data_IF_127520039784
#
_entry.id   IF_127520039784
#
_cell.length_a   1.000
_cell.length_b   1.000
_cell.length_c   1.000
_cell.angle_alpha   90.00
_cell.angle_beta   90.00
_cell.angle_gamma   90.00
#
_symmetry.space_group_name_H-M   'P 1'
#
loop_
_entity.id
_entity.type
_entity.pdbx_description
1 polymer ?
#
# COMPACT_ATOMS: atom_id res chain seq x y z
N UNK A 1 -63.39 14.95 -16.37
CA UNK A 1 -64.17 14.61 -15.45
C UNK A 1 -63.02 13.62 -14.71
N UNK A 2 -62.48 14.33 -13.83
CA UNK A 2 -62.86 14.48 -11.80
C UNK A 2 -63.15 13.13 -11.48
N UNK A 3 -62.27 12.57 -10.42
CA UNK A 3 -62.51 12.15 -8.94
C UNK A 3 -63.64 10.87 -8.96
N UNK A 4 -62.99 9.89 -8.11
CA UNK A 4 -63.17 9.68 -6.86
C UNK A 4 -62.71 8.08 -6.62
N UNK A 5 -61.54 7.73 -5.91
CA UNK A 5 -61.79 7.14 -4.63
C UNK A 5 -61.28 7.44 -3.72
N UNK A 6 -61.44 8.29 -2.16
CA UNK A 6 -60.86 8.22 -1.65
C UNK A 6 -60.77 6.71 -0.48
N UNK A 7 -59.41 6.50 0.39
CA UNK A 7 -58.48 7.74 1.03
C UNK A 7 -58.59 6.83 2.47
N UNK A 8 -57.55 6.43 3.00
CA UNK A 8 -57.42 5.82 4.02
C UNK A 8 -55.37 5.26 4.02
N UNK A 9 -54.55 6.08 4.00
CA UNK A 9 -53.83 6.13 5.43
C UNK A 9 -53.15 5.58 6.12
N UNK A 10 -51.90 4.89 5.41
CA UNK A 10 -50.65 4.53 6.72
C UNK A 10 -51.19 3.41 7.41
N UNK A 11 -49.89 2.32 7.33
CA UNK A 11 -49.51 1.25 7.88
C UNK A 11 -49.38 0.05 7.08
N UNK A 12 -47.83 -0.20 6.87
CA UNK A 12 -47.02 -0.62 7.78
C UNK A 12 -45.76 -1.07 6.92
N UNK A 13 -44.25 -0.29 7.86
CA UNK A 13 -43.02 -0.11 7.65
C UNK A 13 -42.81 -1.84 7.91
N UNK A 14 -41.88 -2.86 6.55
CA UNK A 14 -41.65 -3.97 7.45
C UNK A 14 -41.01 -4.75 5.91
N UNK A 15 -40.34 -4.66 4.77
CA UNK A 15 -40.15 -5.48 3.77
C UNK A 15 -38.21 -5.02 3.59
N UNK A 16 -38.08 -6.24 4.62
CA UNK A 16 -37.05 -6.47 5.42
C UNK A 16 -35.33 -5.84 4.26
N UNK A 17 -34.84 -5.19 4.22
CA UNK A 17 -33.46 -4.61 3.55
C UNK A 17 -32.42 -5.46 3.93
N UNK A 18 -32.41 -6.81 3.43
CA UNK A 18 -30.94 -7.12 3.53
C UNK A 18 -30.12 -6.55 2.93
N UNK A 19 -28.89 -5.78 4.08
CA UNK A 19 -27.69 -4.82 3.65
C UNK A 19 -26.82 -5.88 3.72
N UNK A 20 -26.66 -6.52 2.77
CA UNK A 20 -25.11 -7.26 2.84
C UNK A 20 -24.34 -6.64 3.25
N UNK A 21 -23.99 -6.51 4.46
CA UNK A 21 -22.82 -5.78 5.14
C UNK A 21 -21.69 -7.32 4.22
N UNK A 22 -20.79 -6.28 3.08
CA UNK A 22 -19.95 -6.86 2.42
C UNK A 22 -18.49 -6.10 3.22
N UNK A 23 -18.27 -7.02 4.20
CA UNK A 23 -17.13 -6.83 4.99
C UNK A 23 -15.82 -6.78 3.54
N UNK A 24 -15.63 -6.37 3.18
CA UNK A 24 -14.66 -6.21 2.24
C UNK A 24 -13.53 -6.98 3.15
N UNK A 25 -13.16 -8.05 3.12
CA UNK A 25 -11.57 -8.34 3.43
C UNK A 25 -10.67 -7.73 2.97
N UNK A 26 -10.02 -6.08 3.35
CA UNK A 26 -8.74 -5.92 2.66
C UNK A 26 -7.88 -6.82 2.42
N UNK A 27 -7.82 -7.67 1.35
CA UNK A 27 -6.48 -7.89 0.29
C UNK A 27 -5.11 -6.93 1.18
N UNK A 28 -4.72 -7.95 1.95
CA UNK A 28 -3.05 -7.38 2.07
C UNK A 28 -2.64 -6.96 1.20
N UNK A 29 -2.63 -5.71 0.70
CA UNK A 29 -2.15 -5.01 -0.40
C UNK A 29 -0.50 -4.84 -0.35
N UNK A 30 -0.15 -6.11 -1.14
CA UNK A 30 1.63 -6.00 -0.85
C UNK A 30 2.18 -4.83 -1.32
N UNK A 31 3.53 -4.76 -0.43
CA UNK A 31 4.10 -3.83 -0.73
C UNK A 31 4.99 -3.90 -1.85
N UNK A 32 5.13 -2.76 -2.63
CA UNK A 32 6.29 -2.47 -3.44
C UNK A 32 7.45 -1.94 -3.14
N UNK A 33 8.69 -2.55 -3.48
CA UNK A 33 9.85 -2.01 -3.14
C UNK A 33 10.81 -2.02 -4.30
N UNK A 34 12.33 -0.88 -4.22
CA UNK A 34 12.83 -1.38 -4.97
C UNK A 34 14.61 -0.55 -4.60
N UNK A 35 15.61 -0.89 -5.32
CA UNK A 35 16.62 -0.33 -5.16
C UNK A 35 17.25 -0.88 -5.11
N UNK A 36 18.53 -0.56 -4.22
CA UNK A 36 20.36 -1.57 -3.96
C UNK A 36 19.99 -3.16 -3.97
N UNK A 37 20.97 -3.44 -5.10
CA UNK A 37 21.29 -4.77 -4.98
C UNK A 37 21.84 -5.47 -4.02
N UNK A 38 22.62 -5.07 -3.63
CA UNK A 38 23.57 -5.15 -2.10
C UNK A 38 22.92 -6.55 -1.25
N UNK A 39 22.13 -5.47 -0.62
CA UNK A 39 21.17 -6.05 0.44
C UNK A 39 20.15 -7.24 -0.15
N UNK A 40 19.95 -7.28 -1.34
CA UNK A 40 18.92 -8.28 -2.35
C UNK A 40 19.29 -9.42 -1.56
N UNK A 41 20.17 -10.40 -1.16
CA UNK A 41 19.87 -11.57 -0.69
C UNK A 41 19.55 -11.57 1.05
N UNK A 42 19.59 -10.60 1.68
CA UNK A 42 19.03 -10.34 2.85
C UNK A 42 17.28 -9.94 2.47
N UNK A 43 17.22 -8.98 2.02
CA UNK A 43 15.61 -9.06 1.95
C UNK A 43 14.93 -9.98 1.08
N UNK A 44 15.48 -10.95 0.44
CA UNK A 44 14.71 -12.06 -0.12
C UNK A 44 13.82 -12.63 0.74
N UNK A 45 15.19 -13.17 1.90
CA UNK A 45 15.33 -13.94 2.33
C UNK A 45 13.92 -13.57 3.42
N UNK A 46 14.41 -12.27 4.03
CA UNK A 46 13.01 -11.68 5.22
C UNK A 46 11.96 -11.52 4.48
N UNK A 47 11.69 -11.23 3.52
CA UNK A 47 10.13 -11.00 3.02
C UNK A 47 9.73 -12.83 2.84
N UNK A 48 10.28 -13.46 2.28
CA UNK A 48 10.10 -14.65 2.32
C UNK A 48 9.06 -15.23 3.87
N UNK A 49 10.50 -15.14 4.84
CA UNK A 49 10.24 -15.61 6.73
C UNK A 49 8.79 -14.12 6.64
N UNK A 50 8.84 -13.27 6.48
CA UNK A 50 7.46 -12.34 7.02
C UNK A 50 6.27 -12.64 6.36
N UNK A 51 6.37 -13.09 4.93
CA UNK A 51 5.24 -13.72 3.90
C UNK A 51 4.44 -14.95 4.91
N UNK A 52 5.10 -15.95 5.34
CA UNK A 52 4.91 -17.57 5.81
C UNK A 52 4.65 -16.94 6.69
N UNK A 53 4.77 -15.88 7.66
CA UNK A 53 4.06 -15.64 9.13
C UNK A 53 3.27 -14.88 9.15
N UNK A 54 3.24 -13.58 8.40
CA UNK A 54 1.89 -13.06 8.53
C UNK A 54 1.25 -12.67 7.02
N UNK A 55 1.36 -13.88 6.38
CA UNK A 55 0.74 -13.85 4.47
C UNK A 55 0.97 -12.05 4.23
N UNK A 56 1.32 -11.28 4.66
CA UNK A 56 2.05 -9.96 3.73
C UNK A 56 3.11 -10.42 2.21
N UNK A 57 2.30 -10.07 1.23
CA UNK A 57 3.54 -10.24 0.10
C UNK A 57 4.60 -8.81 -0.15
N UNK A 58 5.97 -9.07 -0.07
CA UNK A 58 6.71 -7.94 -0.52
C UNK A 58 7.14 -8.27 -1.72
N UNK A 59 7.10 -7.09 -2.54
CA UNK A 59 7.71 -7.30 -4.15
C UNK A 59 8.44 -6.51 -4.25
N UNK A 60 9.88 -7.14 -4.59
CA UNK A 60 10.79 -6.05 -4.66
C UNK A 60 11.97 -6.21 -6.03
N UNK A 61 12.12 -5.13 -6.25
CA UNK A 61 13.07 -4.90 -7.15
C UNK A 61 14.79 -4.89 -7.56
N UNK A 62 14.98 -5.40 -7.30
CA UNK A 62 16.86 -5.27 -6.94
C UNK A 62 17.74 -4.64 -8.78
N UNK A 63 17.32 -3.56 -8.44
CA UNK A 63 17.38 -2.63 -9.71
C UNK A 63 18.86 -1.33 -9.59
N UNK A 64 19.39 -1.73 -8.47
CA UNK A 64 20.15 -0.23 -8.26
C UNK A 64 20.04 0.58 -6.98
N UNK A 65 20.39 0.88 -6.25
CA UNK A 65 20.38 2.06 -5.58
C UNK A 65 19.58 3.52 -5.93
N UNK A 66 20.44 4.13 -7.49
CA UNK A 66 19.50 5.06 -8.02
C UNK A 66 18.24 4.98 -8.81
N UNK A 67 18.68 3.37 -9.01
CA UNK A 67 16.83 3.38 -9.75
C UNK A 67 15.57 3.13 -8.59
N UNK A 68 16.01 2.81 -7.29
CA UNK A 68 15.15 3.01 -6.41
C UNK A 68 15.14 4.49 -5.62
N UNK A 69 15.68 4.90 -5.60
CA UNK A 69 15.54 6.67 -5.28
C UNK A 69 14.58 7.50 -6.05
N UNK A 70 14.95 7.47 -7.95
CA UNK A 70 14.23 7.70 -8.91
C UNK A 70 12.43 7.13 -8.57
N UNK A 71 12.38 5.75 -8.45
CA UNK A 71 11.48 5.36 -8.44
C UNK A 71 10.42 5.87 -7.35
N UNK A 72 11.12 5.90 -6.31
CA UNK A 72 10.80 6.42 -4.90
C UNK A 72 9.88 8.10 -5.01
N UNK A 73 10.89 9.07 -5.52
CA UNK A 73 10.66 9.47 -5.92
C UNK A 73 9.27 9.93 -7.19
N UNK A 74 9.17 9.72 -8.05
CA UNK A 74 8.07 9.57 -8.91
C UNK A 74 6.64 8.37 -8.28
N UNK A 75 6.73 8.24 -7.07
CA UNK A 75 6.22 7.76 -6.24
C UNK A 75 5.21 6.18 -7.25
N UNK A 76 6.26 5.46 -7.78
CA UNK A 76 5.68 4.08 -8.39
C UNK A 76 6.03 3.08 -7.49
N UNK A 77 6.93 3.12 -5.82
CA UNK A 77 6.94 2.50 -5.25
C UNK A 77 6.79 2.82 -3.85
N UNK A 78 6.44 1.93 -2.91
CA UNK A 78 6.38 2.40 -1.41
C UNK A 78 7.46 2.17 -0.86
N UNK A 79 8.35 1.74 -0.92
CA UNK A 79 9.88 1.90 -0.22
C UNK A 79 10.89 2.00 -0.84
N UNK A 80 11.66 2.69 -1.18
CA UNK A 80 13.49 2.37 -1.47
C UNK A 80 14.28 2.33 -0.52
N UNK A 81 14.97 1.19 -1.18
CA UNK A 81 16.39 0.79 -1.01
C UNK A 81 17.36 1.38 -1.47
N UNK A 82 18.61 1.85 -0.62
CA UNK A 82 19.80 2.65 -0.85
C UNK A 82 20.95 2.34 -0.23
N UNK A 83 22.12 2.10 -1.27
CA UNK A 83 23.76 1.83 -0.58
C UNK A 83 24.36 3.46 0.27
N UNK A 84 23.31 4.44 -0.53
CA UNK A 84 23.20 5.83 -0.48
C UNK A 84 22.35 6.67 0.09
N UNK A 85 23.07 7.34 1.19
CA UNK A 85 21.90 8.24 1.60
C UNK A 85 21.46 9.40 0.93
N UNK A 86 20.28 9.82 0.96
CA UNK A 86 20.16 10.82 -0.20
C UNK A 86 20.22 12.36 0.51
N UNK A 87 21.28 13.44 -0.32
CA UNK A 87 21.53 14.11 0.27
C UNK A 87 20.26 15.47 0.68
N UNK A 88 20.14 16.25 2.18
CA UNK A 88 19.42 16.56 1.97
C UNK A 88 19.00 17.98 1.30
N UNK A 89 19.88 18.23 0.32
CA UNK A 89 19.26 19.13 -0.81
C UNK A 89 18.37 18.36 -1.68
N UNK A 90 18.10 17.22 -1.65
CA UNK A 90 17.99 16.57 -2.36
C UNK A 90 16.34 15.79 -1.78
N UNK A 91 16.29 16.05 -0.85
CA UNK A 91 15.36 15.29 0.46
C UNK A 91 14.05 16.66 0.11
N UNK A 92 14.96 18.13 0.01
CA UNK A 92 13.84 19.12 0.26
C UNK A 92 12.94 19.62 -1.15
N UNK A 93 13.44 18.48 -2.14
CA UNK A 93 13.03 19.20 -3.91
C UNK A 93 11.87 17.94 -3.65
N UNK A 94 11.75 17.03 -2.53
CA UNK A 94 10.86 16.03 -2.33
C UNK A 94 9.58 16.45 -1.57
N UNK A 95 8.33 16.39 -2.22
CA UNK A 95 7.53 17.04 -1.79
C UNK A 95 6.96 16.30 -0.40
N UNK A 96 7.31 14.87 -0.11
CA UNK A 96 7.11 14.19 0.81
C UNK A 96 7.89 13.65 1.78
N UNK A 97 7.92 13.91 2.76
CA UNK A 97 8.94 12.90 3.65
C UNK A 97 8.95 11.78 3.57
N UNK A 98 10.21 11.68 3.15
CA UNK A 98 10.95 10.86 3.26
C UNK A 98 11.95 10.35 4.41
N UNK A 99 11.77 9.19 4.92
CA UNK A 99 12.53 9.09 6.16
C UNK A 99 13.46 7.81 5.96
N UNK A 100 14.98 7.71 6.61
CA UNK A 100 15.66 6.80 6.14
C UNK A 100 15.88 5.77 7.23
N UNK A 101 16.21 4.68 7.23
CA UNK A 101 16.14 3.57 8.45
C UNK A 101 17.27 2.71 8.03
N UNK A 102 18.23 2.88 8.75
CA UNK A 102 19.08 1.86 8.53
C UNK A 102 19.04 0.33 9.11
N UNK A 103 18.78 -0.51 7.91
CA UNK A 103 18.46 -1.71 7.86
C UNK A 103 19.91 -3.04 7.92
N UNK A 104 20.71 -2.92 7.32
CA UNK A 104 21.72 -3.35 7.03
C UNK A 104 22.86 -2.76 7.24
N UNK A 105 24.43 -3.34 7.67
CA UNK A 105 25.78 -3.31 7.14
C UNK A 105 26.71 -4.21 6.84
N UNK A 106 27.15 -4.33 5.64
CA UNK A 106 28.01 -5.01 5.27
C UNK A 106 29.50 -4.47 4.47
N UNK A 107 30.51 -5.32 3.94
CA UNK A 107 31.40 -5.16 3.51
C UNK A 107 31.39 -5.28 2.23
#
# INVERSE_FOLDING_TARGET
MLNTFRGIRAFVVAGAAIALCSTGAKAADGLLGAGATFPYPLYSKMFDVYHKKYGMRINYQSIGSGGGIRQLESKTIDFGATDAFMSDTKLEKIPQKIVHIPMCLGA
#
